data_IF_685267825343
#
_entry.id   IF_685267825343
#
_cell.length_a   1.000
_cell.length_b   1.000
_cell.length_c   1.000
_cell.angle_alpha   90.00
_cell.angle_beta   90.00
_cell.angle_gamma   90.00
#
_symmetry.space_group_name_H-M   'P 1'
#
loop_
_entity.id
_entity.type
_entity.pdbx_description
1 polymer ?
#
# COMPACT_ATOMS: atom_id res chain seq x y z
N UNK A 1 -53.82 20.38 -9.12
CA UNK A 1 -52.64 19.54 -8.62
C UNK A 1 -51.21 19.42 -9.47
N UNK A 2 -50.67 19.79 -9.86
CA UNK A 2 -49.75 18.99 -10.74
C UNK A 2 -49.12 17.60 -9.88
N UNK A 3 -49.42 16.23 -10.42
CA UNK A 3 -48.59 15.19 -9.68
C UNK A 3 -47.73 15.36 -9.87
N UNK A 4 -46.62 15.28 -8.85
CA UNK A 4 -44.76 15.48 -8.55
C UNK A 4 -44.90 14.17 -8.59
N UNK A 5 -43.75 13.99 -9.90
CA UNK A 5 -43.04 12.34 -9.99
C UNK A 5 -42.04 12.15 -9.18
N UNK A 6 -42.20 10.92 -8.50
CA UNK A 6 -41.22 10.76 -7.23
C UNK A 6 -40.65 9.62 -7.85
N UNK A 7 -40.50 9.15 -9.19
CA UNK A 7 -39.28 8.32 -9.43
C UNK A 7 -38.03 9.14 -9.55
N UNK A 8 -37.95 10.43 -9.57
CA UNK A 8 -36.57 10.85 -9.21
C UNK A 8 -35.94 10.38 -7.82
N UNK A 9 -36.95 9.79 -7.33
CA UNK A 9 -36.59 9.92 -5.95
C UNK A 9 -35.31 8.21 -5.51
N UNK A 10 -35.78 7.74 -6.73
CA UNK A 10 -35.14 6.11 -7.05
C UNK A 10 -33.67 6.30 -7.44
N UNK A 11 -33.19 7.56 -7.85
CA UNK A 11 -31.93 7.64 -9.11
C UNK A 11 -31.03 8.33 -7.50
N UNK A 12 -31.64 8.70 -6.80
CA UNK A 12 -30.55 9.14 -5.50
C UNK A 12 -30.04 7.93 -4.92
N UNK A 13 -30.54 6.42 -4.50
CA UNK A 13 -29.76 5.38 -4.15
C UNK A 13 -28.35 5.32 -4.74
N UNK A 14 -29.67 5.09 -6.58
CA UNK A 14 -28.14 4.94 -7.58
C UNK A 14 -27.05 5.87 -7.66
N UNK A 15 -27.12 7.34 -7.97
CA UNK A 15 -26.16 7.92 -7.68
C UNK A 15 -25.15 7.89 -6.57
N UNK A 16 -25.59 7.64 -5.36
CA UNK A 16 -25.04 6.65 -4.27
C UNK A 16 -23.73 5.92 -4.09
N UNK A 17 -24.34 4.88 -4.78
CA UNK A 17 -23.27 3.87 -5.48
C UNK A 17 -22.08 4.24 -6.46
N UNK A 18 -22.83 4.99 -6.99
CA UNK A 18 -21.91 5.41 -8.68
C UNK A 18 -20.82 6.07 -7.88
N UNK A 19 -21.15 6.99 -6.65
CA UNK A 19 -20.01 7.90 -6.12
C UNK A 19 -19.37 7.01 -4.84
N UNK A 20 -19.70 6.22 -4.73
CA UNK A 20 -18.64 5.22 -3.75
C UNK A 20 -18.09 4.08 -4.47
N UNK A 21 -17.90 3.51 -5.80
CA UNK A 21 -17.49 3.41 -6.77
C UNK A 21 -16.91 3.99 -7.50
N UNK A 22 -16.47 5.21 -7.56
CA UNK A 22 -15.87 6.48 -8.00
C UNK A 22 -14.93 6.66 -6.64
N UNK A 23 -15.21 6.37 -5.99
CA UNK A 23 -14.60 7.07 -4.60
C UNK A 23 -13.19 5.83 -4.44
N UNK A 24 -14.04 4.91 -4.80
CA UNK A 24 -12.71 3.51 -4.41
C UNK A 24 -11.87 3.59 -5.46
N UNK A 25 -12.40 3.87 -7.01
CA UNK A 25 -11.47 3.49 -8.33
C UNK A 25 -10.35 4.96 -8.16
N UNK A 26 -10.55 6.11 -7.28
CA UNK A 26 -9.85 7.55 -7.32
C UNK A 26 -8.96 7.13 -6.10
N UNK A 27 -9.22 6.13 -5.04
CA UNK A 27 -8.62 5.71 -3.59
C UNK A 27 -6.88 4.82 -4.26
N UNK A 28 -8.10 3.78 -5.02
CA UNK A 28 -6.64 2.74 -5.97
C UNK A 28 -5.58 3.34 -6.82
N UNK A 29 -6.65 4.68 -7.49
CA UNK A 29 -5.74 5.18 -8.28
C UNK A 29 -4.58 6.33 -7.73
N UNK A 30 -4.77 6.61 -6.69
CA UNK A 30 -4.10 7.25 -5.42
C UNK A 30 -2.90 6.82 -5.14
N UNK A 31 -3.27 4.95 -4.58
CA UNK A 31 -1.79 4.16 -4.33
C UNK A 31 -1.03 4.38 -5.38
N UNK A 32 -1.29 4.57 -6.46
CA UNK A 32 -0.01 4.41 -7.73
C UNK A 32 0.33 5.62 -7.97
N UNK A 33 -0.15 6.22 -7.40
CA UNK A 33 0.67 8.29 -7.93
C UNK A 33 1.28 8.87 -6.62
N UNK A 34 1.06 8.24 -5.51
CA UNK A 34 1.65 8.36 -4.03
C UNK A 34 1.08 7.29 -3.23
N UNK A 35 1.52 6.52 -3.04
CA UNK A 35 1.60 5.43 -2.10
C UNK A 35 1.32 5.86 -0.66
N UNK A 36 0.96 5.13 0.28
CA UNK A 36 0.43 5.71 1.62
C UNK A 36 1.71 5.24 2.63
N UNK A 37 2.72 4.40 1.76
CA UNK A 37 3.59 3.85 2.56
C UNK A 37 4.57 3.80 0.96
N UNK A 38 5.72 4.60 1.45
CA UNK A 38 7.29 4.45 0.33
C UNK A 38 7.77 3.18 1.11
N UNK A 39 8.05 2.06 0.30
CA UNK A 39 8.36 0.48 0.51
C UNK A 39 9.61 0.36 -0.07
N UNK A 40 10.39 1.69 -0.82
CA UNK A 40 11.95 1.66 -0.87
C UNK A 40 12.69 2.11 0.17
N UNK A 41 11.38 2.57 1.37
CA UNK A 41 12.29 2.97 2.55
C UNK A 41 12.28 2.25 3.95
N UNK A 42 13.18 2.11 4.67
CA UNK A 42 12.91 1.60 6.26
C UNK A 42 11.57 1.57 6.82
N UNK A 43 11.37 3.07 7.07
CA UNK A 43 10.39 3.38 7.50
C UNK A 43 9.26 3.26 7.10
N UNK A 44 8.74 3.21 5.66
CA UNK A 44 7.84 2.35 5.26
C UNK A 44 7.53 0.99 4.98
N UNK A 45 8.51 0.52 5.35
CA UNK A 45 8.18 -1.12 5.15
C UNK A 45 7.64 -1.52 6.71
N UNK A 46 8.55 -0.61 7.80
CA UNK A 46 7.75 -0.83 9.07
C UNK A 46 6.60 -0.44 9.38
N UNK A 47 6.43 0.77 8.54
CA UNK A 47 4.61 1.11 9.10
C UNK A 47 3.74 0.11 8.32
N UNK A 48 3.97 0.12 7.16
CA UNK A 48 3.40 -1.37 5.89
C UNK A 48 2.91 -2.92 6.80
N UNK A 49 4.19 -3.48 7.31
CA UNK A 49 4.00 -4.11 8.01
C UNK A 49 3.71 -4.52 9.46
N UNK A 50 3.52 -3.26 9.79
CA UNK A 50 3.31 -3.41 11.33
C UNK A 50 4.18 -4.20 11.84
N UNK A 51 5.47 -3.42 11.83
CA UNK A 51 6.79 -4.03 12.49
C UNK A 51 7.57 -3.36 13.21
N UNK A 52 8.20 -3.60 13.96
CA UNK A 52 9.43 -2.57 14.66
C UNK A 52 10.45 -2.35 14.09
N UNK A 53 11.73 -1.77 14.36
CA UNK A 53 12.99 -1.66 13.38
C UNK A 53 13.54 -2.43 13.37
N UNK A 54 13.97 -3.40 14.94
CA UNK A 54 14.25 -4.33 15.31
C UNK A 54 13.98 -5.87 14.66
N UNK A 55 12.46 -6.01 14.52
CA UNK A 55 11.82 -6.69 13.66
C UNK A 55 12.64 -6.77 12.15
N UNK A 56 12.56 -5.81 11.56
CA UNK A 56 13.26 -5.71 10.00
C UNK A 56 14.96 -5.84 10.13
N UNK A 57 15.52 -5.48 10.88
CA UNK A 57 16.82 -5.85 11.10
C UNK A 57 17.20 -7.50 11.41
N UNK A 58 16.29 -8.07 12.07
CA UNK A 58 16.35 -9.23 12.63
C UNK A 58 16.03 -9.85 11.00
N UNK A 59 14.79 -9.31 10.46
CA UNK A 59 14.81 -10.37 9.24
C UNK A 59 15.42 -10.30 8.24
N UNK A 60 16.65 -8.64 8.40
CA UNK A 60 17.81 -9.44 7.56
C UNK A 60 18.69 -10.16 8.06
N UNK A 61 19.04 -9.72 9.47
CA UNK A 61 20.26 -10.90 9.68
C UNK A 61 19.88 -12.34 9.94
N UNK A 62 18.41 -12.61 9.88
CA UNK A 62 18.39 -13.98 9.62
C UNK A 62 17.89 -14.59 8.06
N UNK A 63 18.19 -13.85 7.30
CA UNK A 63 17.82 -13.99 5.63
C UNK A 63 16.57 -14.59 5.51
N UNK A 64 15.54 -13.80 6.34
CA UNK A 64 14.09 -14.06 5.93
C UNK A 64 13.73 -13.01 4.71
N UNK A 65 14.43 -11.93 5.05
CA UNK A 65 14.91 -10.79 4.11
C UNK A 65 15.97 -11.02 3.46
N UNK A 66 15.83 -11.55 2.38
CA UNK A 66 16.84 -12.00 1.25
C UNK A 66 17.74 -10.93 0.55
N UNK A 67 19.01 -10.43 0.58
CA UNK A 67 19.45 -9.72 0.01
C UNK A 67 19.31 -9.91 -2.21
N UNK A 68 19.03 -8.96 -3.05
CA UNK A 68 18.96 -9.04 -4.22
C UNK A 68 17.29 -9.75 -4.53
N UNK A 69 16.75 -10.06 -3.35
CA UNK A 69 14.63 -10.07 -3.49
C UNK A 69 14.41 -9.01 -2.91
N UNK A 70 14.29 -8.92 -1.61
CA UNK A 70 13.43 -8.48 -0.83
C UNK A 70 14.11 -6.62 -0.84
N UNK A 71 15.52 -7.26 -0.77
CA UNK A 71 16.39 -5.39 -0.93
C UNK A 71 17.70 -5.52 -1.49
N UNK A 72 18.31 -4.05 -1.83
CA UNK A 72 19.56 -4.16 -2.27
C UNK A 72 20.12 -3.01 -1.22
N UNK A 73 21.82 -3.03 -1.26
CA UNK A 73 22.28 -2.26 -0.67
C UNK A 73 23.02 -1.34 -1.76
N UNK A 74 22.66 0.05 -1.71
CA UNK A 74 23.89 0.91 -2.62
C UNK A 74 24.88 1.52 -1.61
N UNK A 75 25.71 1.87 -2.23
CA UNK A 75 27.40 2.41 -1.58
C UNK A 75 26.95 4.16 -2.40
N UNK A 76 26.91 4.90 -1.31
CA UNK A 76 26.57 5.86 -1.46
C UNK A 76 27.20 6.60 -0.04
N UNK A 77 28.08 8.21 -0.52
CA UNK A 77 28.60 8.73 0.18
C UNK A 77 29.45 8.09 1.48
N UNK A 78 30.34 6.91 1.16
CA UNK A 78 30.63 5.91 2.33
C UNK A 78 29.68 5.58 2.66
N UNK A 79 28.30 5.57 2.65
CA UNK A 79 28.04 4.80 3.19
C UNK A 79 26.76 3.72 2.46
N UNK A 80 26.33 2.66 3.56
CA UNK A 80 25.56 1.77 2.97
C UNK A 80 23.90 1.87 2.78
N UNK A 81 23.44 2.32 1.69
CA UNK A 81 21.67 1.91 2.46
C UNK A 81 21.14 1.23 1.80
N UNK A 82 20.16 0.61 2.48
CA UNK A 82 19.48 -0.55 2.17
C UNK A 82 18.32 0.25 1.43
N UNK A 83 17.70 -0.39 0.28
CA UNK A 83 16.74 -0.13 -0.35
C UNK A 83 15.90 -1.15 -0.80
N UNK A 84 14.77 -1.29 -0.36
CA UNK A 84 13.70 -2.40 -0.14
C UNK A 84 13.06 -2.67 -1.46
N UNK A 85 12.18 -3.79 -2.21
CA UNK A 85 12.37 -4.03 -2.96
C UNK A 85 9.95 -3.69 -2.48
N UNK A 86 9.94 -3.01 -3.65
CA UNK A 86 8.50 -3.02 -3.19
C UNK A 86 7.21 -4.04 -3.32
N UNK A 87 7.56 -4.76 -4.76
CA UNK A 87 7.24 -5.86 -4.90
C UNK A 87 7.39 -7.62 -3.46
N UNK A 88 8.08 -7.76 -3.90
CA UNK A 88 8.66 -8.60 -2.74
C UNK A 88 8.68 -8.08 -1.05
N UNK A 89 8.10 -7.36 -0.89
CA UNK A 89 7.62 -6.20 0.36
C UNK A 89 5.92 -7.18 0.49
N UNK A 90 5.29 -6.41 -0.65
CA UNK A 90 4.02 -6.68 -0.68
C UNK A 90 3.57 -8.25 -0.55
N UNK A 91 4.16 -8.71 -1.38
CA UNK A 91 4.50 -10.65 -1.12
C UNK A 91 4.63 -10.99 -0.31
N UNK A 92 5.75 -10.71 0.87
CA UNK A 92 5.67 -11.22 1.79
C UNK A 92 4.75 -11.22 2.88
N UNK A 93 3.86 -9.91 3.11
CA UNK A 93 3.10 -9.53 4.09
C UNK A 93 1.84 -10.58 3.57
N UNK A 94 1.59 -10.53 2.29
CA UNK A 94 0.34 -11.42 2.03
C UNK A 94 0.41 -12.76 1.92
N UNK A 95 1.92 -13.70 2.13
CA UNK A 95 2.44 -14.79 2.66
C UNK A 95 2.24 -15.24 4.13
N UNK A 96 3.21 -14.00 4.94
CA UNK A 96 2.54 -14.45 6.61
C UNK A 96 0.64 -13.77 6.62
N UNK A 97 -0.07 -13.28 5.76
CA UNK A 97 -1.47 -13.28 6.27
C UNK A 97 -2.62 -14.93 5.68
N UNK A 98 -1.89 -15.59 5.14
CA UNK A 98 -2.44 -16.66 4.66
C UNK A 98 -2.24 -17.71 5.68
#
# INVERSE_FOLDING_TARGET
>A
MSAVDFDVLKLIPKMLEEMQDLKKEVTELKQHIKPEYDLTKRAGVMAYLKVSNNTITRYISEGTFKEGYHYHRELKNNASKIIFVSGAIKEFKKEKTK
#
